data_IF_618924299562
#
_entry.id   IF_618924299562
#
_cell.length_a   1.000
_cell.length_b   1.000
_cell.length_c   1.000
_cell.angle_alpha   90.00
_cell.angle_beta   90.00
_cell.angle_gamma   90.00
#
_symmetry.space_group_name_H-M   'P 1'
#
loop_
_entity.id
_entity.type
_entity.pdbx_description
1 polymer ?
#
# COMPACT_ATOMS: atom_id res chain seq x y z
N UNK A 1 7.10 13.23 13.07
CA UNK A 1 7.24 13.28 11.75
C UNK A 1 7.19 11.33 11.50
N UNK A 2 6.69 11.15 10.00
CA UNK A 2 6.53 10.06 9.76
C UNK A 2 7.40 8.67 9.30
N UNK A 3 7.05 7.54 9.91
CA UNK A 3 7.88 6.24 9.36
C UNK A 3 7.80 6.06 8.26
N UNK A 4 9.00 6.36 7.73
CA UNK A 4 8.61 6.24 6.04
C UNK A 4 9.72 5.10 5.72
N UNK A 5 9.16 3.76 5.68
CA UNK A 5 9.86 2.33 5.57
C UNK A 5 11.14 2.04 4.24
N UNK A 6 10.59 2.28 3.10
CA UNK A 6 11.49 2.46 1.95
C UNK A 6 10.89 3.48 0.53
N UNK A 7 11.62 3.58 -0.32
CA UNK A 7 10.80 4.40 -1.39
C UNK A 7 11.42 3.93 -2.81
N UNK A 8 11.02 3.68 -3.69
CA UNK A 8 11.50 3.37 -5.44
C UNK A 8 10.90 4.54 -6.18
N UNK A 9 12.05 4.81 -6.88
CA UNK A 9 11.82 5.26 -8.15
C UNK A 9 11.85 4.66 -9.57
N UNK A 10 10.84 4.62 -10.30
CA UNK A 10 10.78 3.84 -11.59
C UNK A 10 10.29 4.93 -12.79
N UNK A 11 10.19 4.66 -14.34
CA UNK A 11 10.10 5.12 -14.70
C UNK A 11 8.49 5.55 -15.26
N UNK A 12 8.23 6.31 -15.44
CA UNK A 12 7.11 7.00 -15.92
C UNK A 12 5.56 5.97 -16.66
N UNK A 13 6.44 5.38 -17.70
CA UNK A 13 5.35 4.22 -18.54
C UNK A 13 5.14 3.08 -17.71
N UNK A 14 5.45 3.06 -16.52
CA UNK A 14 5.60 1.47 -16.04
C UNK A 14 4.68 2.11 -15.25
N UNK A 15 3.05 1.46 -14.65
CA UNK A 15 1.96 1.72 -14.23
C UNK A 15 2.14 1.04 -12.55
N UNK A 16 1.48 1.72 -12.39
CA UNK A 16 1.76 1.01 -10.20
C UNK A 16 1.10 -0.35 -10.05
N UNK A 17 0.09 -0.94 -10.95
CA UNK A 17 -0.23 -2.35 -10.81
C UNK A 17 0.80 -2.91 -11.21
N UNK A 18 2.17 -2.77 -11.45
CA UNK A 18 3.26 -3.41 -12.27
C UNK A 18 4.50 -3.23 -11.21
N UNK A 19 4.48 -2.14 -11.12
CA UNK A 19 5.87 -1.64 -10.42
C UNK A 19 5.55 -1.54 -9.04
N UNK A 20 4.43 -1.03 -8.65
CA UNK A 20 4.32 -1.54 -6.80
C UNK A 20 4.89 -2.35 -6.08
N UNK A 21 5.32 -3.90 -6.99
CA UNK A 21 5.41 -4.84 -5.91
C UNK A 21 7.19 -4.74 -6.02
N UNK A 22 7.78 -3.86 -6.66
CA UNK A 22 9.57 -3.56 -6.69
C UNK A 22 9.44 -2.85 -4.90
N UNK A 23 8.65 -1.98 -4.25
CA UNK A 23 8.42 -1.64 -2.75
C UNK A 23 8.44 -2.30 -2.29
N UNK A 24 7.03 -3.32 -1.98
CA UNK A 24 6.63 -4.37 -1.30
C UNK A 24 7.42 -5.40 -1.32
N UNK A 25 8.33 -5.62 -2.30
CA UNK A 25 9.47 -6.67 -2.05
C UNK A 25 10.78 -5.83 -0.82
N UNK A 26 11.40 -4.92 -1.18
CA UNK A 26 12.49 -4.08 -0.22
C UNK A 26 11.88 -4.50 1.03
N UNK A 27 10.40 -3.72 1.32
CA UNK A 27 9.94 -3.48 2.51
C UNK A 27 9.62 -4.60 3.42
N UNK A 28 9.43 -5.51 2.58
CA UNK A 28 8.99 -7.21 3.15
C UNK A 28 10.09 -7.75 3.37
N UNK A 29 10.90 -7.62 2.50
CA UNK A 29 12.70 -8.36 3.25
C UNK A 29 12.83 -7.78 4.46
N UNK A 30 13.03 -6.53 4.46
CA UNK A 30 13.02 -5.63 5.40
C UNK A 30 12.62 -5.76 7.14
N UNK A 31 11.16 -5.91 7.27
CA UNK A 31 10.04 -6.04 8.08
C UNK A 31 9.42 -6.71 7.82
N UNK A 32 9.26 -8.36 8.11
CA UNK A 32 8.64 -9.70 7.49
C UNK A 32 7.62 -9.41 9.00
N UNK A 33 7.22 -8.53 9.66
CA UNK A 33 6.33 -8.82 10.85
C UNK A 33 5.42 -7.93 10.22
N UNK A 34 5.30 -7.29 8.78
CA UNK A 34 3.85 -6.37 8.16
C UNK A 34 2.98 -7.62 8.20
N UNK A 35 1.71 -7.12 8.09
CA UNK A 35 0.81 -7.67 8.29
C UNK A 35 -0.52 -7.36 6.81
N UNK A 36 -0.91 -6.87 6.28
CA UNK A 36 -1.29 -5.56 5.54
C UNK A 36 -0.75 -4.34 5.05
N UNK A 37 -1.27 -4.21 3.94
CA UNK A 37 -0.95 -2.77 3.19
C UNK A 37 -2.46 -2.20 3.13
N UNK A 38 -2.01 -1.04 2.59
CA UNK A 38 -3.26 -0.16 2.06
C UNK A 38 -2.28 0.62 0.44
N UNK A 39 -3.31 0.71 -0.56
CA UNK A 39 -2.58 1.38 -1.60
C UNK A 39 -3.88 2.19 -2.32
N UNK A 40 -3.55 3.16 -3.14
CA UNK A 40 -4.79 3.97 -3.77
C UNK A 40 -4.83 3.01 -4.66
N UNK A 41 -6.43 3.28 -5.76
CA UNK A 41 -6.90 2.74 -6.83
C UNK A 41 -6.03 2.09 -7.92
N UNK A 42 -4.57 3.06 -8.22
CA UNK A 42 -3.78 2.55 -9.08
C UNK A 42 -3.29 1.68 -8.89
N UNK A 43 -2.99 1.03 -7.52
CA UNK A 43 -2.26 -0.22 -7.73
C UNK A 43 -3.34 -1.39 -7.74
N UNK A 44 -4.40 -1.21 -8.08
CA UNK A 44 -5.67 -2.27 -8.17
C UNK A 44 -5.41 -3.49 -8.96
N UNK A 45 -5.97 -4.52 -8.98
CA UNK A 45 -5.20 -5.92 -9.57
C UNK A 45 -4.26 -6.52 -9.46
N UNK A 46 -3.74 -6.30 -10.50
CA UNK A 46 -2.20 -7.31 -10.82
C UNK A 46 -1.05 -7.00 -9.48
N UNK A 47 -1.26 -6.00 -8.71
CA UNK A 47 -0.95 -5.89 -7.41
C UNK A 47 -1.47 -6.73 -6.03
N UNK A 48 -2.51 -6.12 -5.93
CA UNK A 48 -3.34 -6.79 -5.02
C UNK A 48 -3.14 -8.46 -5.26
N UNK A 49 -3.20 -9.15 -6.36
CA UNK A 49 -2.66 -10.58 -6.66
C UNK A 49 -1.33 -11.00 -6.21
N UNK A 50 -0.66 -10.16 -6.60
CA UNK A 50 1.16 -10.44 -6.57
C UNK A 50 1.51 -10.01 -4.77
N UNK A 51 0.45 -9.70 -4.55
CA UNK A 51 0.91 -9.66 -2.67
C UNK A 51 0.25 -10.65 -2.20
N UNK A 52 -1.12 -11.12 -2.21
CA UNK A 52 -1.14 -12.66 -1.95
C UNK A 52 -0.86 -13.51 -2.33
N UNK A 53 -0.31 -13.80 -3.32
CA UNK A 53 0.44 -14.64 -4.13
C UNK A 53 1.89 -14.73 -3.76
N UNK A 54 3.18 -13.76 -3.34
CA UNK A 54 4.21 -14.06 -2.94
C UNK A 54 4.22 -13.30 -1.42
N UNK A 55 3.87 -12.76 -0.87
CA UNK A 55 3.55 -12.29 0.51
C UNK A 55 2.46 -13.00 1.49
N UNK A 56 1.24 -13.86 1.13
CA UNK A 56 0.47 -13.73 1.91
C UNK A 56 -0.36 -12.60 2.27
N UNK A 57 -0.42 -11.30 2.14
CA UNK A 57 -0.15 -10.16 2.75
C UNK A 57 -1.25 -9.29 1.97
N UNK A 58 -2.41 -9.47 2.55
CA UNK A 58 -3.98 -8.50 2.15
C UNK A 58 -3.66 -7.23 1.99
N UNK A 59 -3.87 -6.56 0.77
CA UNK A 59 -4.28 -5.00 -0.05
C UNK A 59 -5.59 -4.45 0.37
N UNK A 60 -5.78 -3.37 1.30
CA UNK A 60 -6.83 -2.68 1.16
C UNK A 60 -6.81 -1.31 0.45
N UNK A 61 -7.68 -1.62 -0.95
CA UNK A 61 -7.41 -0.52 -1.95
C UNK A 61 -8.43 0.47 -1.18
N UNK A 62 -7.89 1.43 -1.19
CA UNK A 62 -8.59 2.79 -1.10
C UNK A 62 -9.36 3.36 -2.22
N UNK A 63 -10.85 3.24 -2.89
CA UNK A 63 -11.31 3.95 -3.61
C UNK A 63 -12.04 5.73 -3.36
N UNK A 64 -11.61 5.76 -4.11
CA UNK A 64 -12.05 7.87 -4.76
C UNK A 64 -12.92 8.01 -4.26
N UNK A 65 -13.35 8.86 -2.87
CA UNK A 65 -14.07 9.37 -2.17
C UNK A 65 -15.54 9.68 -3.58
N UNK A 66 -16.88 9.23 -3.64
CA UNK A 66 -17.92 9.90 -4.68
C UNK A 66 -18.33 10.85 -3.66
N UNK A 67 -19.11 12.04 -4.61
CA UNK A 67 -19.37 13.43 -3.89
C UNK A 67 -20.46 13.37 -2.85
N UNK A 68 -20.84 12.08 -2.84
CA UNK A 68 -21.68 12.38 -1.98
C UNK A 68 -21.60 11.77 -0.42
N UNK A 69 -22.37 12.36 0.48
CA UNK A 69 -22.06 11.72 2.06
C UNK A 69 -21.87 10.80 2.13
N UNK A 70 -20.82 10.12 3.10
CA UNK A 70 -20.77 8.60 3.23
C UNK A 70 -19.81 8.50 4.57
N UNK A 71 -20.26 7.25 5.46
CA UNK A 71 -19.27 7.19 6.00
C UNK A 71 -18.14 6.53 5.67
N UNK A 72 -16.79 7.31 6.04
CA UNK A 72 -15.67 6.28 5.45
C UNK A 72 -14.74 5.65 6.37
N UNK A 73 -14.90 4.77 6.48
CA UNK A 73 -13.78 3.79 7.17
C UNK A 73 -12.56 4.36 7.77
N UNK A 74 -12.31 3.84 9.05
CA UNK A 74 -11.47 4.53 10.01
C UNK A 74 -10.07 5.36 9.14
N UNK A 75 -9.84 6.81 8.75
CA UNK A 75 -8.36 7.61 8.26
C UNK A 75 -7.34 6.96 9.11
N UNK A 76 -5.93 7.17 8.07
CA UNK A 76 -5.62 6.76 8.52
C UNK A 76 -4.82 6.93 9.88
N UNK A 77 -4.56 6.00 10.98
CA UNK A 77 -4.34 6.26 12.51
C UNK A 77 -2.68 6.11 12.17
N UNK A 78 -2.17 6.78 11.94
CA UNK A 78 -0.20 7.09 12.14
C UNK A 78 -0.17 6.47 13.83
N UNK A 79 0.19 5.65 13.68
CA UNK A 79 0.86 5.43 15.68
C UNK A 79 1.99 6.16 15.65
N UNK A 80 1.24 7.43 16.17
CA UNK A 80 2.57 8.00 16.82
C UNK A 80 3.00 7.92 18.17
N UNK A 81 3.73 6.78 18.66
CA UNK A 81 4.84 7.02 19.78
C UNK A 81 5.68 8.57 19.63
N UNK A 82 4.32 9.19 20.37
CA UNK A 82 5.29 10.19 21.12
C UNK A 82 6.17 9.42 22.37
N UNK A 83 7.11 9.63 21.96
CA UNK A 83 8.52 8.96 23.12
C UNK A 83 8.04 10.79 24.07
#
# INVERSE_FOLDING_TARGET
MGNLLDVVVHAANLHDTKSGILVACQVMARFPTIKAFSADAGYRKSFEERMVEEFRCPVDISEKIKGSWQIIPKRWVVERTFA
#
